data_IF_274810355503
#
_entry.id   IF_274810355503
#
_cell.length_a   1.000
_cell.length_b   1.000
_cell.length_c   1.000
_cell.angle_alpha   90.00
_cell.angle_beta   90.00
_cell.angle_gamma   90.00
#
_symmetry.space_group_name_H-M   'P 1'
#
loop_
_entity.id
_entity.type
_entity.pdbx_description
1 polymer ?
#
# COMPACT_ATOMS: atom_id res chain seq x y z
N UNK A 1 -2.67 -16.85 27.78
CA UNK A 1 -3.22 -15.24 27.66
C UNK A 1 -2.35 -15.41 26.07
N UNK A 2 -2.92 -14.62 25.10
CA UNK A 2 -2.47 -14.36 23.90
C UNK A 2 -1.79 -13.14 23.78
N UNK A 3 -1.17 -13.29 23.39
CA UNK A 3 0.38 -11.66 23.07
C UNK A 3 -0.48 -11.29 21.89
N UNK A 4 -0.94 -9.69 22.09
CA UNK A 4 -2.03 -8.93 21.94
C UNK A 4 -0.27 -8.56 20.20
N UNK A 5 -0.53 -9.43 19.13
CA UNK A 5 0.31 -9.07 17.70
C UNK A 5 0.52 -7.52 17.50
N UNK A 6 1.50 -7.47 17.60
CA UNK A 6 1.87 -5.67 17.33
C UNK A 6 1.45 -5.35 16.32
N UNK A 7 0.42 -4.38 15.62
CA UNK A 7 0.02 -4.49 14.10
C UNK A 7 0.13 -2.54 14.71
N UNK A 8 1.84 -2.19 14.13
CA UNK A 8 2.09 -0.79 14.31
C UNK A 8 1.23 0.00 13.56
N UNK A 9 1.11 -0.09 12.32
CA UNK A 9 0.09 0.68 11.39
C UNK A 9 -1.30 0.72 11.24
N UNK A 10 -1.74 -0.09 11.92
CA UNK A 10 -3.32 -0.55 11.68
C UNK A 10 -4.32 0.21 12.02
N UNK A 11 -3.93 1.60 13.04
CA UNK A 11 -4.69 2.97 12.89
C UNK A 11 -3.94 4.28 13.00
N UNK A 12 -3.07 3.61 12.02
CA UNK A 12 -2.07 4.88 11.27
C UNK A 12 -2.16 5.66 10.18
N UNK A 13 -2.50 6.99 10.47
CA UNK A 13 -2.75 7.58 8.92
C UNK A 13 -2.02 8.65 8.68
N UNK A 14 -1.17 8.66 7.77
CA UNK A 14 0.01 9.59 7.56
C UNK A 14 -0.26 10.52 6.36
N UNK A 15 -0.55 11.58 6.69
CA UNK A 15 -0.95 13.05 5.84
C UNK A 15 0.56 13.67 5.30
N UNK A 16 0.45 13.76 4.10
CA UNK A 16 1.16 14.08 3.26
C UNK A 16 0.92 15.45 2.60
N UNK A 17 1.80 16.03 1.98
CA UNK A 17 0.88 17.40 1.32
C UNK A 17 0.63 16.79 0.10
N UNK A 18 0.98 15.86 -1.13
CA UNK A 18 0.26 14.94 -2.08
C UNK A 18 -0.39 13.30 -1.79
N UNK A 19 0.33 12.78 -0.46
CA UNK A 19 -0.18 11.84 -1.22
C UNK A 19 -1.04 11.60 0.83
N UNK A 20 -1.50 10.72 0.98
CA UNK A 20 -2.28 10.35 2.45
C UNK A 20 -1.55 8.27 2.35
N UNK A 21 -1.19 8.14 3.35
CA UNK A 21 -1.02 6.75 3.68
C UNK A 21 -2.25 6.31 4.59
N UNK A 22 -2.57 5.77 4.47
CA UNK A 22 -3.99 4.63 5.03
C UNK A 22 -3.33 3.30 5.40
N UNK A 23 -3.80 2.36 6.43
CA UNK A 23 -3.82 1.31 6.70
C UNK A 23 -4.16 0.09 5.45
N UNK A 24 -3.26 -0.82 5.09
CA UNK A 24 -4.22 -1.52 4.18
C UNK A 24 -4.78 -2.78 4.71
N UNK A 25 -6.41 -2.17 4.02
CA UNK A 25 -7.36 -3.35 4.77
C UNK A 25 -7.93 -4.08 3.73
N UNK A 26 -8.82 -4.93 4.00
CA UNK A 26 -9.70 -6.07 3.51
C UNK A 26 -10.67 -5.07 2.11
N UNK A 27 -10.91 -4.20 2.34
CA UNK A 27 -11.97 -3.08 1.50
C UNK A 27 -11.07 -2.49 0.58
N UNK A 28 -9.76 -2.74 0.07
CA UNK A 28 -8.83 -2.06 -0.92
C UNK A 28 -8.89 -3.49 -1.83
N UNK A 29 -8.67 -4.41 -1.36
CA UNK A 29 -8.61 -5.75 -2.13
C UNK A 29 -9.14 -5.50 -3.57
N UNK A 30 -9.88 -5.64 -4.02
CA UNK A 30 -11.06 -5.97 -5.10
C UNK A 30 -10.19 -4.60 -5.88
N UNK A 31 -10.15 -3.48 -5.65
CA UNK A 31 -9.33 -2.13 -6.28
C UNK A 31 -7.84 -2.94 -6.84
N UNK A 32 -6.78 -3.37 -5.64
CA UNK A 32 -5.59 -4.05 -5.89
C UNK A 32 -5.87 -4.88 -6.57
N UNK A 33 -6.49 -5.96 -6.68
CA UNK A 33 -6.66 -7.21 -7.25
C UNK A 33 -6.86 -6.53 -9.09
N UNK A 34 -7.21 -5.52 -9.08
CA UNK A 34 -7.96 -5.13 -10.34
C UNK A 34 -6.49 -4.54 -11.08
N UNK A 35 -5.47 -4.08 -10.16
CA UNK A 35 -4.08 -3.59 -10.35
C UNK A 35 -3.11 -4.65 -10.67
N UNK A 36 -3.85 -5.73 -10.17
CA UNK A 36 -2.33 -7.12 -10.27
C UNK A 36 -2.97 -7.70 -11.33
N UNK A 37 -4.28 -7.10 -12.30
CA UNK A 37 -4.40 -7.92 -13.41
C UNK A 37 -3.35 -7.61 -14.42
N UNK A 38 -2.96 -6.36 -14.18
CA UNK A 38 -1.85 -5.93 -15.45
C UNK A 38 -0.59 -7.06 -15.70
N UNK A 39 0.08 -6.85 -16.50
CA UNK A 39 1.15 -7.55 -16.91
C UNK A 39 2.34 -7.33 -16.16
N UNK A 40 2.26 -5.62 -16.66
CA UNK A 40 3.62 -4.38 -16.69
C UNK A 40 3.51 -4.01 -15.27
N UNK A 41 2.67 -4.34 -14.15
CA UNK A 41 2.50 -3.83 -13.21
C UNK A 41 3.00 -5.19 -11.96
N UNK A 42 2.45 -6.32 -12.41
CA UNK A 42 3.17 -7.43 -11.71
C UNK A 42 4.27 -7.74 -12.42
N UNK A 43 5.37 -7.33 -13.59
CA UNK A 43 6.50 -7.75 -13.64
C UNK A 43 7.43 -6.73 -12.83
N UNK A 44 6.74 -5.45 -12.76
CA UNK A 44 7.63 -4.39 -11.90
C UNK A 44 7.75 -4.59 -10.69
N UNK A 45 6.65 -5.60 -10.16
CA UNK A 45 6.71 -5.87 -8.59
C UNK A 45 7.21 -6.99 -8.78
N UNK A 46 7.45 -7.79 -9.39
CA UNK A 46 7.90 -9.48 -8.84
C UNK A 46 6.56 -10.43 -8.77
N UNK A 47 5.17 -9.54 -8.52
CA UNK A 47 4.36 -10.45 -8.25
C UNK A 47 4.32 -11.42 -9.40
N UNK A 48 2.91 -12.63 -9.00
CA UNK A 48 2.28 -13.66 -9.21
C UNK A 48 0.99 -13.51 -9.70
N UNK A 49 0.05 -13.64 -10.79
CA UNK A 49 -1.30 -13.49 -10.59
C UNK A 49 -2.11 -14.40 -9.68
N UNK A 50 -2.50 -14.15 -8.56
CA UNK A 50 -3.69 -14.26 -7.78
C UNK A 50 -5.04 -14.84 -8.31
N UNK A 51 -6.03 -15.10 -7.89
CA UNK A 51 -7.30 -14.99 -7.47
C UNK A 51 -7.37 -13.90 -6.62
N UNK A 52 -8.60 -13.27 -6.85
CA UNK A 52 -9.26 -12.85 -5.69
C UNK A 52 -9.33 -13.06 -4.11
N UNK A 53 -9.88 -14.11 -4.18
CA UNK A 53 -9.57 -14.90 -2.86
C UNK A 53 -7.89 -15.02 -2.44
N UNK A 54 -7.32 -15.29 -2.73
CA UNK A 54 -5.70 -15.54 -2.99
C UNK A 54 -5.33 -13.85 -2.22
N UNK A 55 -6.01 -12.82 -3.15
CA UNK A 55 -5.44 -11.57 -2.56
C UNK A 55 -5.81 -11.65 -0.95
N UNK A 56 -7.05 -11.83 -0.89
CA UNK A 56 -7.96 -11.34 0.62
C UNK A 56 -6.84 -12.08 1.66
N UNK A 57 -6.51 -13.29 1.28
CA UNK A 57 -5.60 -14.24 1.95
C UNK A 57 -4.37 -13.44 2.22
N UNK A 58 -3.88 -13.05 1.18
CA UNK A 58 -2.48 -12.44 1.41
C UNK A 58 -2.73 -10.95 2.64
N UNK A 59 -3.19 -10.21 1.73
CA UNK A 59 -3.45 -9.06 2.52
C UNK A 59 -3.84 -9.30 3.97
N UNK A 60 -4.93 -10.70 4.52
CA UNK A 60 -5.02 -11.24 5.92
C UNK A 60 -2.83 -11.45 6.59
N UNK A 61 -2.16 -12.03 5.73
CA UNK A 61 -1.31 -12.55 6.18
C UNK A 61 -0.17 -11.13 6.43
N UNK A 62 -0.45 -9.85 6.02
CA UNK A 62 0.49 -8.76 5.47
C UNK A 62 -0.06 -8.34 6.89
N UNK A 63 -1.35 -8.00 6.95
CA UNK A 63 -1.74 -6.93 8.33
C UNK A 63 -1.69 -7.95 9.26
N UNK A 64 -0.89 -9.26 9.56
CA UNK A 64 -0.30 -9.68 10.62
C UNK A 64 0.91 -9.77 11.29
N UNK A 65 1.92 -9.36 10.05
CA UNK A 65 3.26 -9.06 10.03
C UNK A 65 3.70 -8.39 10.83
N UNK A 66 4.62 -9.08 11.23
CA UNK A 66 5.19 -7.81 12.71
C UNK A 66 6.63 -7.25 12.25
N UNK A 67 6.98 -7.46 11.12
CA UNK A 67 8.50 -6.95 10.74
C UNK A 67 7.75 -6.20 9.15
N UNK A 68 6.94 -6.12 8.88
CA UNK A 68 6.37 -5.86 7.77
C UNK A 68 5.11 -4.21 8.23
N UNK A 69 5.26 -3.23 7.28
CA UNK A 69 4.17 -2.43 7.49
C UNK A 69 3.73 -2.24 6.07
N UNK A 70 2.08 -2.69 5.76
CA UNK A 70 1.86 -1.95 4.31
C UNK A 70 0.91 -0.85 4.69
N UNK A 71 0.98 -0.02 3.64
CA UNK A 71 0.14 1.26 3.77
C UNK A 71 -0.18 1.17 2.26
N UNK A 72 -1.87 2.00 1.95
CA UNK A 72 -2.25 2.50 0.40
C UNK A 72 -1.60 3.33 0.27
N UNK A 73 -1.48 3.77 -0.48
CA UNK A 73 -1.30 5.50 -1.33
C UNK A 73 -2.40 6.15 -1.84
N UNK A 74 -3.34 7.62 -1.12
CA UNK A 74 -3.81 7.97 -1.91
C UNK A 74 -3.58 9.41 -2.12
N UNK A 75 -4.25 9.84 -3.42
CA UNK A 75 -4.07 10.63 -3.71
C UNK A 75 -4.65 12.32 -2.74
N UNK A 76 -4.15 12.76 -2.29
CA UNK A 76 -4.06 13.59 -1.33
C UNK A 76 -5.46 14.74 -2.00
N UNK A 77 -5.48 15.29 -3.02
CA UNK A 77 -6.80 15.82 -3.68
C UNK A 77 -7.84 15.17 -3.58
N UNK A 78 -8.07 14.10 -4.27
CA UNK A 78 -9.01 13.58 -4.18
C UNK A 78 -9.81 13.12 -3.17
N UNK A 79 -8.73 12.82 -2.23
CA UNK A 79 -9.06 12.39 -0.49
C UNK A 79 -9.65 13.44 -0.14
N UNK A 80 -9.54 15.09 -0.16
CA UNK A 80 -9.90 16.42 0.36
C UNK A 80 -10.57 17.11 -0.63
N UNK A 81 -11.24 16.28 -1.54
CA UNK A 81 -12.13 16.74 -2.38
C UNK A 81 -13.52 16.42 -1.79
N UNK A 82 -13.72 15.72 -0.69
CA UNK A 82 -14.97 15.52 -0.42
C UNK A 82 -14.89 15.24 1.38
N UNK A 83 -16.08 15.33 2.17
CA UNK A 83 -15.84 15.15 3.33
C UNK A 83 -15.55 13.58 3.63
N UNK A 84 -16.27 12.40 2.84
CA UNK A 84 -15.47 11.11 3.01
C UNK A 84 -16.24 10.54 1.62
N UNK A 85 -14.89 10.52 0.99
CA UNK A 85 -14.80 9.97 -0.22
C UNK A 85 -14.40 8.59 -0.26
N UNK A 86 -14.80 7.43 -0.98
CA UNK A 86 -14.49 6.09 -0.60
C UNK A 86 -12.76 6.14 -0.77
N UNK A 87 -12.21 5.02 0.29
CA UNK A 87 -10.48 5.09 -0.11
C UNK A 87 -10.22 4.46 -1.42
N UNK A 88 -11.03 3.46 -1.74
CA UNK A 88 -10.83 2.99 -3.90
C UNK A 88 -10.65 3.61 -4.89
N UNK A 89 -11.45 4.76 -4.56
CA UNK A 89 -11.54 6.10 -5.48
C UNK A 89 -10.59 6.95 -5.52
N UNK A 90 -9.70 7.20 -4.11
CA UNK A 90 -8.51 7.83 -4.33
C UNK A 90 -7.32 7.25 -4.42
N UNK A 91 -7.27 5.59 -4.15
CA UNK A 91 -6.00 4.76 -4.17
C UNK A 91 -5.60 5.48 -5.79
N UNK A 92 -4.16 5.03 -5.43
CA UNK A 92 -2.89 5.47 -6.29
C UNK A 92 -1.75 4.32 -6.68
N UNK A 93 -1.54 3.96 -5.45
CA UNK A 93 -0.43 2.96 -4.81
C UNK A 93 -0.06 2.58 -3.98
N UNK A 94 0.62 1.70 -3.12
CA UNK A 94 1.11 1.02 -1.97
C UNK A 94 2.71 1.45 -1.50
N UNK A 95 2.41 0.98 -0.51
CA UNK A 95 3.88 1.61 0.15
C UNK A 95 4.20 0.13 1.27
N UNK A 96 5.17 -0.65 1.09
CA UNK A 96 5.58 -1.84 1.89
C UNK A 96 6.72 -1.06 2.64
N UNK A 97 7.23 -1.35 4.30
CA UNK A 97 7.98 -0.92 4.56
C UNK A 97 8.85 -2.61 5.50
N UNK A 98 9.64 -2.39 5.05
CA UNK A 98 10.17 -3.94 5.98
C UNK A 98 11.08 -3.41 7.03
N UNK A 99 11.06 -3.95 8.05
CA UNK A 99 11.94 -3.58 9.34
C UNK A 99 12.60 -4.74 9.52
N UNK A 100 13.84 -4.53 8.70
CA UNK A 100 14.65 -5.66 8.65
C UNK A 100 16.05 -5.99 9.65
N UNK A 101 15.97 -4.85 10.13
CA UNK A 101 16.76 -5.49 11.98
C UNK A 101 16.38 -5.18 13.17
N UNK A 102 15.75 -6.11 13.86
CA UNK A 102 15.04 -5.80 15.06
C UNK A 102 15.85 -5.38 16.22
N UNK A 103 17.36 -5.45 15.58
CA UNK A 103 18.50 -5.20 16.99
C UNK A 103 18.78 -3.77 16.39
N UNK A 104 18.61 -3.21 14.75
CA UNK A 104 18.71 -1.69 14.32
C UNK A 104 17.29 -1.44 14.27
N UNK A 105 16.87 -0.52 15.45
CA UNK A 105 15.25 -0.32 14.72
C UNK A 105 15.21 0.83 14.02
N UNK A 106 16.14 1.41 13.23
CA UNK A 106 17.01 3.03 12.89
C UNK A 106 17.13 2.18 10.78
N UNK A 107 16.91 1.32 11.27
CA UNK A 107 17.02 0.40 9.56
C UNK A 107 16.21 0.07 9.14
N UNK A 108 15.64 0.22 7.49
CA UNK A 108 14.61 -0.30 7.56
C UNK A 108 14.33 0.17 5.74
N UNK A 109 13.80 -1.11 4.89
CA UNK A 109 13.74 -1.24 3.71
C UNK A 109 12.25 -0.69 3.42
N UNK A 110 12.26 -0.02 2.27
CA UNK A 110 10.60 0.49 1.72
C UNK A 110 10.48 0.60 0.39
N UNK A 111 9.82 -0.37 0.03
CA UNK A 111 9.24 -0.42 -0.92
C UNK A 111 7.95 0.46 -1.30
N UNK A 112 8.03 1.14 -2.78
CA UNK A 112 6.64 1.80 -2.99
C UNK A 112 6.22 1.63 -4.67
N UNK A 113 5.15 1.20 -4.83
CA UNK A 113 4.45 1.14 -6.07
C UNK A 113 3.17 2.11 -6.28
N UNK A 114 3.14 2.30 -8.10
CA UNK A 114 2.09 3.21 -8.25
C UNK A 114 1.98 3.25 -9.36
N UNK A 115 0.34 2.08 -9.40
CA UNK A 115 -0.22 1.67 -10.38
C UNK A 115 -0.76 2.71 -11.30
N UNK A 116 -1.17 3.98 -11.30
CA UNK A 116 -1.78 5.10 -12.41
C UNK A 116 -0.65 5.58 -13.15
N UNK A 117 -0.64 5.10 -14.55
CA UNK A 117 0.34 4.98 -15.73
C UNK A 117 0.43 6.86 -15.80
N UNK A 118 -0.76 7.71 -15.16
CA UNK A 118 -0.80 9.17 -15.16
C UNK A 118 0.09 9.86 -14.13
N UNK A 119 0.23 8.68 -13.03
CA UNK A 119 0.81 9.01 -11.75
C UNK A 119 2.65 8.51 -12.38
N UNK A 120 3.14 8.06 -12.95
CA UNK A 120 4.24 7.27 -13.43
C UNK A 120 5.04 8.45 -14.53
N UNK A 121 4.41 8.54 -15.27
CA UNK A 121 4.64 10.07 -16.37
C UNK A 121 5.01 11.11 -15.31
N UNK A 122 4.05 11.32 -14.74
CA UNK A 122 5.10 12.46 -13.72
C UNK A 122 6.09 12.55 -12.69
N UNK A 123 5.76 11.12 -12.45
CA UNK A 123 7.40 10.96 -11.88
C UNK A 123 8.60 11.06 -12.48
N UNK A 124 8.55 10.64 -13.74
CA UNK A 124 9.41 10.34 -14.71
C UNK A 124 9.80 12.06 -15.10
N UNK A 125 8.29 13.14 -15.34
CA UNK A 125 8.93 14.47 -15.43
C UNK A 125 9.68 15.00 -14.39
N UNK A 126 9.47 14.77 -13.13
CA UNK A 126 10.25 15.24 -12.32
C UNK A 126 11.77 14.63 -12.23
N UNK A 127 12.39 14.12 -12.45
CA UNK A 127 13.69 13.38 -12.74
C UNK A 127 14.25 13.68 -13.78
N UNK A 128 13.90 14.06 -14.70
CA UNK A 128 14.54 14.89 -15.94
C UNK A 128 14.90 16.24 -15.95
#
# INVERSE_FOLDING_TARGET
MGAATMRLNQNTVLLGKKVVLVPYTSEHVPRYHEWMKSEELRHLTASEPLTLEQEYAMQGSWREDEDKCTFIVLDAAKWQAQPRPPEESCMVGDVNLFLTDLEDPTLGEIEVMIAGLSYLAQAELQRA
#
